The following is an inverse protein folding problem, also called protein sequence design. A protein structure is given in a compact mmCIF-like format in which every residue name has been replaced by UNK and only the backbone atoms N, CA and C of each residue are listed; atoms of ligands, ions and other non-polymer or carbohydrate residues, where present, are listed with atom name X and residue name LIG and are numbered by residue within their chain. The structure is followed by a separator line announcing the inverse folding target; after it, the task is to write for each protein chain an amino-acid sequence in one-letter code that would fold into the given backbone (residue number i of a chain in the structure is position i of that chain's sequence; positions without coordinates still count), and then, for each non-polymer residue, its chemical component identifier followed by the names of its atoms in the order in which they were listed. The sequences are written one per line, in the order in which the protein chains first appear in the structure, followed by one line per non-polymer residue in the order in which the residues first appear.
data_IF_129214349874
#
_entry.id   IF_129214349874
#
_cell.length_a   1.000
_cell.length_b   1.000
_cell.length_c   1.000
_cell.angle_alpha   90.00
_cell.angle_beta   90.00
_cell.angle_gamma   90.00
#
_symmetry.space_group_name_H-M   'P 1'
#
loop_
_entity.id
_entity.type
_entity.pdbx_description
1 polymer ?
#
# COMPACT_ATOMS: atom_id res chain seq x y z
N UNK A 1 -26.16 -44.30 22.35
CA UNK A 1 -25.47 -43.79 22.39
C UNK A 1 -25.19 -43.69 20.86
N UNK A 2 -25.40 -42.41 20.37
CA UNK A 2 -24.62 -41.75 19.13
C UNK A 2 -25.03 -40.64 18.67
N UNK A 3 -24.42 -39.62 18.76
CA UNK A 3 -23.85 -37.95 19.06
C UNK A 3 -24.52 -37.47 17.82
N UNK A 4 -25.50 -36.43 17.75
CA UNK A 4 -26.03 -35.50 17.14
C UNK A 4 -24.89 -34.36 17.24
N UNK A 5 -24.09 -34.17 16.23
CA UNK A 5 -23.42 -33.04 16.15
C UNK A 5 -24.11 -32.02 15.61
N UNK A 6 -24.45 -30.59 16.28
CA UNK A 6 -24.50 -29.60 15.86
C UNK A 6 -24.09 -28.61 15.53
N UNK A 7 -23.98 -28.86 14.01
CA UNK A 7 -22.92 -28.05 13.03
C UNK A 7 -23.73 -26.41 13.63
N UNK A 8 -23.37 -25.74 13.99
CA UNK A 8 -23.14 -24.16 14.11
C UNK A 8 -22.63 -23.51 13.19
N UNK A 9 -23.08 -23.32 11.68
CA UNK A 9 -22.48 -22.48 11.17
C UNK A 9 -22.80 -21.27 11.40
N UNK A 10 -21.55 -20.68 11.89
CA UNK A 10 -20.93 -19.55 12.09
C UNK A 10 -20.65 -18.65 11.21
N UNK A 11 -21.74 -17.91 10.43
CA UNK A 11 -21.71 -16.83 9.52
C UNK A 11 -20.64 -15.62 9.52
N UNK A 12 -19.51 -16.24 9.34
CA UNK A 12 -18.27 -15.06 9.22
C UNK A 12 -18.79 -13.77 8.26
N UNK A 13 -19.12 -12.64 9.01
CA UNK A 13 -19.45 -11.05 8.41
C UNK A 13 -18.23 -10.82 7.92
N UNK A 14 -17.31 -11.15 7.03
CA UNK A 14 -16.57 -10.55 6.20
C UNK A 14 -16.75 -8.86 5.88
N UNK A 15 -16.05 -8.08 7.31
CA UNK A 15 -16.33 -6.94 6.88
C UNK A 15 -15.68 -6.01 5.93
N UNK A 16 -15.93 -5.71 4.84
CA UNK A 16 -15.24 -5.44 3.46
C UNK A 16 -15.15 -4.22 3.75
N UNK A 17 -13.51 -3.81 4.10
CA UNK A 17 -12.94 -2.61 4.24
C UNK A 17 -13.28 -1.47 3.16
N UNK A 18 -13.59 -0.62 2.95
CA UNK A 18 -13.79 0.27 1.88
C UNK A 18 -12.20 0.06 1.00
N UNK A 19 -12.27 -0.47 -0.30
CA UNK A 19 -10.97 -0.44 -1.25
C UNK A 19 -10.75 0.91 -1.51
N UNK A 20 -9.90 1.47 -1.15
CA UNK A 20 -9.67 3.10 -1.74
C UNK A 20 -9.09 2.58 -3.74
N UNK A 21 -10.19 2.80 -3.96
CA UNK A 21 -9.84 2.45 -5.57
C UNK A 21 -8.59 3.52 -6.28
N UNK A 22 -7.41 2.83 -6.17
CA UNK A 22 -5.96 3.75 -6.55
C UNK A 22 -6.28 3.89 -8.20
N UNK A 23 -5.89 4.77 -8.60
CA UNK A 23 -6.17 5.23 -10.02
C UNK A 23 -5.00 4.40 -11.05
N UNK A 24 -4.70 3.69 -11.89
CA UNK A 24 -3.90 3.17 -12.52
C UNK A 24 -3.05 4.02 -12.73
N UNK A 25 -1.89 4.22 -11.95
CA UNK A 25 -1.02 5.13 -12.40
C UNK A 25 -0.18 5.27 -14.18
N UNK A 26 -0.51 3.99 -14.40
CA UNK A 26 -0.18 4.15 -16.40
C UNK A 26 -1.04 4.31 -16.86
N UNK A 27 -2.44 4.86 -16.76
CA UNK A 27 -3.06 5.02 -17.67
C UNK A 27 -3.11 6.60 -18.57
N UNK A 28 -1.86 7.55 -17.72
CA UNK A 28 -1.75 8.30 -18.65
C UNK A 28 -0.21 8.40 -20.29
N UNK A 29 0.10 7.12 -20.12
CA UNK A 29 1.13 6.45 -20.98
C UNK A 29 0.41 6.51 -22.23
N UNK A 30 -0.71 6.21 -22.48
CA UNK A 30 -1.00 5.71 -23.90
C UNK A 30 -1.00 4.52 -23.98
N UNK A 31 -1.28 3.76 -25.18
CA UNK A 31 -1.27 2.25 -25.28
C UNK A 31 0.07 1.75 -25.64
N UNK A 32 0.43 0.65 -24.96
CA UNK A 32 1.67 -0.28 -25.43
C UNK A 32 1.91 -0.36 -27.05
N UNK A 33 2.58 0.04 -27.77
CA UNK A 33 2.94 -0.01 -28.90
C UNK A 33 3.12 -1.39 -29.25
N UNK A 34 2.48 -1.99 -30.49
CA UNK A 34 2.71 -4.00 -31.05
C UNK A 34 3.69 -3.93 -31.94
N UNK A 35 4.56 -5.18 -31.27
CA UNK A 35 5.76 -5.26 -32.48
C UNK A 35 5.17 -5.63 -33.98
N UNK A 36 6.27 -4.37 -34.95
CA UNK A 36 5.79 -4.53 -36.39
C UNK A 36 5.82 -6.17 -36.97
N UNK A 37 4.94 -6.82 -37.54
CA UNK A 37 6.59 -8.23 -38.57
C UNK A 37 7.17 -7.71 -39.41
N UNK A 38 8.45 -8.94 -39.21
CA UNK A 38 9.29 -8.33 -40.40
C UNK A 38 9.43 -9.56 -41.48
N UNK A 39 9.27 -8.89 -42.36
CA UNK A 39 9.51 -9.46 -44.04
C UNK A 39 10.81 -9.67 -44.93
N UNK A 40 11.14 -11.04 -44.99
CA UNK A 40 12.65 -11.34 -46.02
C UNK A 40 12.33 -12.00 -47.30
N UNK A 41 11.59 -11.66 -47.79
CA UNK A 41 10.23 -12.05 -48.96
C UNK A 41 11.67 -11.64 -50.17
N UNK A 42 11.76 -10.05 -50.25
CA UNK A 42 12.86 -9.50 -50.88
C UNK A 42 12.95 -8.01 -50.12
N UNK A 43 13.92 -7.47 -50.70
CA UNK A 43 14.69 -5.87 -50.63
C UNK A 43 13.88 -4.85 -50.49
N UNK A 44 12.89 -4.87 -50.76
CA UNK A 44 11.95 -3.70 -50.61
C UNK A 44 11.05 -4.04 -49.23
N UNK A 45 10.45 -5.30 -49.15
CA UNK A 45 9.42 -5.97 -48.24
C UNK A 45 10.55 -5.32 -47.27
N UNK A 46 11.85 -6.06 -46.75
CA UNK A 46 12.80 -5.86 -45.88
C UNK A 46 12.80 -4.54 -45.37
N UNK A 47 13.20 -3.59 -46.65
CA UNK A 47 13.30 -2.25 -46.50
C UNK A 47 11.64 -1.45 -45.55
N UNK A 48 10.78 -1.76 -46.27
CA UNK A 48 9.70 -1.70 -45.16
C UNK A 48 9.60 -2.16 -43.61
N UNK A 49 10.22 -3.59 -43.85
CA UNK A 49 10.48 -3.70 -42.34
C UNK A 49 11.26 -2.89 -41.20
N UNK A 50 12.54 -2.61 -41.74
CA UNK A 50 13.08 -1.74 -41.27
C UNK A 50 12.78 -0.34 -40.84
N UNK A 51 12.02 0.42 -41.58
CA UNK A 51 11.47 1.43 -41.22
C UNK A 51 10.33 1.72 -40.21
N UNK A 52 9.20 0.17 -40.14
CA UNK A 52 8.77 0.33 -39.03
C UNK A 52 9.01 -0.31 -38.03
N UNK A 53 10.03 -0.77 -38.13
CA UNK A 53 11.11 -1.33 -36.64
C UNK A 53 11.12 0.48 -36.21
N UNK A 54 11.87 1.20 -37.32
CA UNK A 54 12.33 2.34 -36.79
C UNK A 54 10.80 3.34 -35.43
N UNK A 55 10.42 3.30 -36.03
CA UNK A 55 9.11 3.94 -35.90
C UNK A 55 8.76 3.22 -34.35
N UNK A 56 8.39 1.64 -34.72
CA UNK A 56 8.26 1.04 -33.51
C UNK A 56 9.03 1.25 -32.05
N UNK A 57 10.59 1.20 -32.27
CA UNK A 57 11.46 1.25 -31.37
C UNK A 57 11.70 2.91 -30.72
N UNK A 58 11.09 3.89 -31.54
CA UNK A 58 11.24 5.18 -30.75
C UNK A 58 9.82 5.36 -29.98
N UNK A 59 8.39 4.82 -30.33
CA UNK A 59 7.25 4.47 -29.48
C UNK A 59 7.35 4.04 -28.34
N UNK A 60 8.30 2.45 -28.77
CA UNK A 60 8.15 1.87 -27.78
C UNK A 60 9.08 2.11 -26.04
N UNK A 61 10.42 2.97 -26.69
CA UNK A 61 11.13 3.64 -26.40
C UNK A 61 10.23 4.80 -25.22
N UNK A 62 9.45 5.47 -25.95
CA UNK A 62 8.55 6.40 -25.25
C UNK A 62 7.90 5.79 -24.40
N UNK A 63 7.05 5.25 -24.85
CA UNK A 63 6.46 4.18 -23.70
C UNK A 63 6.73 3.40 -22.35
N UNK A 64 7.91 3.15 -22.48
CA UNK A 64 8.18 2.79 -21.75
C UNK A 64 8.98 3.52 -20.58
N UNK A 65 9.40 4.76 -21.13
CA UNK A 65 10.20 5.92 -20.07
C UNK A 65 8.90 6.39 -19.29
N UNK A 66 7.38 6.30 -19.57
CA UNK A 66 6.52 6.92 -19.42
C UNK A 66 6.57 5.90 -17.81
N UNK A 67 6.34 4.68 -18.61
CA UNK A 67 5.76 3.57 -17.56
C UNK A 67 6.23 3.58 -16.53
N UNK A 68 7.80 3.67 -16.59
CA UNK A 68 8.83 3.87 -15.70
C UNK A 68 8.87 4.98 -14.34
N UNK A 69 8.08 6.06 -15.30
CA UNK A 69 8.11 7.32 -15.07
C UNK A 69 7.53 7.40 -13.85
N UNK A 70 6.27 7.21 -14.43
CA UNK A 70 4.89 7.06 -13.23
C UNK A 70 4.75 5.72 -12.64
N UNK A 71 5.55 4.94 -12.40
CA UNK A 71 5.57 3.52 -11.42
C UNK A 71 6.77 3.95 -10.15
N UNK A 72 7.98 4.82 -10.58
CA UNK A 72 8.82 5.40 -9.37
C UNK A 72 7.64 6.38 -9.09
N UNK A 73 7.07 7.29 -9.92
CA UNK A 73 6.08 8.38 -8.83
C UNK A 73 5.24 7.83 -7.63
N UNK A 74 4.61 6.73 -8.46
CA UNK A 74 3.51 6.10 -7.55
C UNK A 74 4.35 5.80 -6.14
N UNK A 75 5.39 5.01 -6.50
CA UNK A 75 5.91 4.05 -5.76
C UNK A 75 6.58 4.90 -4.44
N UNK A 76 6.96 6.08 -4.82
CA UNK A 76 7.70 7.32 -3.64
C UNK A 76 6.23 7.68 -3.18
N UNK A 77 5.18 8.18 -3.93
CA UNK A 77 4.20 8.29 -3.08
C UNK A 77 3.30 7.44 -2.01
N UNK A 78 3.66 6.14 -2.42
CA UNK A 78 2.94 5.22 -1.35
C UNK A 78 3.60 5.45 -0.18
N UNK A 79 5.03 5.36 -0.79
CA UNK A 79 6.09 4.74 0.62
C UNK A 79 5.93 6.40 1.60
N UNK A 80 6.17 7.41 1.25
CA UNK A 80 6.09 8.71 1.54
C UNK A 80 4.16 8.73 2.76
N UNK A 81 3.49 8.13 1.89
CA UNK A 81 2.05 7.90 2.57
C UNK A 81 1.89 7.00 3.92
N UNK A 82 2.87 6.27 3.64
CA UNK A 82 2.81 4.95 4.32
C UNK A 82 4.17 5.12 5.43
N UNK A 83 5.19 6.08 5.38
CA UNK A 83 5.89 6.85 6.73
C UNK A 83 5.41 7.37 7.10
N UNK A 84 4.77 8.36 6.81
CA UNK A 84 3.82 9.51 7.48
C UNK A 84 2.55 8.62 8.18
N UNK A 85 1.81 7.44 7.89
CA UNK A 85 1.17 7.32 8.24
C UNK A 85 1.80 6.56 9.83
N UNK A 86 2.94 5.74 9.55
CA UNK A 86 3.40 4.69 10.27
C UNK A 86 4.05 6.00 11.75
N UNK A 87 4.35 7.02 11.31
CA UNK A 87 4.89 8.23 12.20
C UNK A 87 4.28 8.69 13.12
N UNK A 88 3.07 8.90 12.57
CA UNK A 88 1.43 9.18 13.11
C UNK A 88 1.10 8.15 14.04
N UNK A 89 0.59 6.95 13.60
CA UNK A 89 0.51 5.59 14.56
C UNK A 89 1.62 5.51 15.82
N UNK A 90 3.17 5.31 15.42
CA UNK A 90 3.72 5.93 16.92
C UNK A 90 4.12 7.02 17.60
N UNK A 91 3.60 8.03 17.02
CA UNK A 91 2.95 8.89 18.06
C UNK A 91 2.22 8.63 18.98
N UNK A 92 1.05 8.31 18.50
CA UNK A 92 -0.30 8.25 18.77
C UNK A 92 -0.03 7.22 20.19
N UNK A 93 0.81 6.03 19.42
CA UNK A 93 1.03 5.07 20.99
C UNK A 93 2.29 5.69 22.10
N UNK A 94 3.23 5.92 21.88
CA UNK A 94 3.70 7.04 22.84
C UNK A 94 3.15 7.83 23.42
N UNK A 95 2.34 8.87 22.92
CA UNK A 95 1.54 9.38 23.91
C UNK A 95 0.79 8.68 24.71
N UNK A 96 -0.20 8.03 24.33
CA UNK A 96 -0.78 7.03 25.43
C UNK A 96 0.25 6.29 26.21
N UNK A 97 1.08 5.45 25.90
CA UNK A 97 2.14 5.21 26.71
C UNK A 97 2.59 5.95 28.27
N UNK A 98 3.31 7.44 27.79
CA UNK A 98 3.11 8.28 28.21
C UNK A 98 1.86 8.96 29.64
N UNK A 99 0.88 8.96 29.07
CA UNK A 99 -0.43 9.10 29.79
C UNK A 99 -0.76 7.69 30.75
N UNK A 100 -0.42 6.92 30.47
CA UNK A 100 -0.53 5.56 31.25
C UNK A 100 0.74 5.79 32.41
N UNK A 101 1.73 5.93 32.00
CA UNK A 101 2.54 5.99 33.43
C UNK A 101 2.45 7.52 34.56
N UNK A 102 2.17 8.09 33.89
CA UNK A 102 1.80 9.41 34.68
C UNK A 102 0.60 9.08 35.25
N UNK A 103 -0.53 8.95 35.10
CA UNK A 103 -1.50 8.22 35.79
C UNK A 103 -1.08 7.07 36.91
N UNK A 104 -0.47 6.42 36.64
CA UNK A 104 0.22 5.16 37.48
C UNK A 104 0.97 5.72 38.85
N UNK A 105 1.75 6.94 37.85
CA UNK A 105 2.51 7.52 39.06
C UNK A 105 1.69 8.49 39.92
N UNK A 106 0.65 9.34 39.70
CA UNK A 106 -0.57 10.23 40.20
C UNK A 106 -1.44 9.35 41.08
N UNK A 107 -1.57 7.85 40.66
CA UNK A 107 -2.72 7.07 41.33
C UNK A 107 -1.62 6.41 42.68
N UNK A 108 -0.57 5.95 42.17
CA UNK A 108 0.19 5.51 43.38
C UNK A 108 1.09 6.81 44.50
N UNK A 109 0.98 7.97 44.18
CA UNK A 109 1.09 8.81 45.42
C UNK A 109 0.09 9.01 46.19
N UNK A 110 -1.41 9.00 44.80
CA UNK A 110 -2.65 9.30 46.06
C UNK A 110 -2.67 8.35 47.24
N UNK A 111 -2.37 6.95 46.42
CA UNK A 111 -2.34 5.93 47.36
C UNK A 111 -1.28 5.46 48.59
N UNK A 112 -0.04 6.23 48.24
CA UNK A 112 0.93 5.91 49.51
C UNK A 112 0.40 7.52 50.63
N UNK A 113 -0.40 8.24 50.06
CA UNK A 113 -0.81 9.39 51.02
C UNK A 113 -2.09 9.02 51.73
N UNK A 114 -2.29 8.08 50.60
CA UNK A 114 -4.16 7.50 51.73
C UNK A 114 -3.46 6.60 52.78
N UNK A 115 -2.69 5.90 52.20
CA UNK A 115 -2.00 4.87 53.53
C UNK A 115 -1.76 5.43 54.77
N UNK A 116 -0.27 6.49 54.70
CA UNK A 116 0.25 7.33 55.64
C UNK A 116 -1.05 7.73 56.46
N UNK A 117 -2.29 8.90 56.24
CA UNK A 117 -3.40 8.89 56.70
C UNK A 117 -4.14 8.28 57.03
N UNK A 118 -4.48 6.65 56.87
CA UNK A 118 -5.01 6.00 57.26
C UNK A 118 -3.97 5.59 58.94
N UNK A 119 -2.90 5.13 58.80
CA UNK A 119 -1.99 4.94 59.94
C UNK A 119 -1.96 6.12 61.24
N UNK A 120 -2.26 7.39 60.84
CA UNK A 120 -2.68 8.00 62.32
C UNK A 120 -4.08 7.97 63.06
N UNK A 121 -4.84 7.20 62.27
CA UNK A 121 -6.34 6.68 63.01
C UNK A 121 -6.47 5.64 64.02
#
# INVERSE_FOLDING_TARGET
MIPRARLSILSLLFACAPSVAFADPLANCGAEPEAPPVSTKDVEHYNASVDRFQSYEKDARAYNACISAAARKEESAISDEAGARIAKIHAQSVAVQQRIADNFRKIGAALAAGAKKLEHH
#
